data_IF_871635160299
#
_entry.id   IF_871635160299
#
_cell.length_a   1.000
_cell.length_b   1.000
_cell.length_c   1.000
_cell.angle_alpha   90.00
_cell.angle_beta   90.00
_cell.angle_gamma   90.00
#
_symmetry.space_group_name_H-M   'P 1'
#
loop_
_entity.id
_entity.type
_entity.pdbx_description
1 polymer ?
#
# COMPACT_ATOMS: atom_id res chain seq x y z
N UNK A 1 43.47 -8.94 -8.77
CA UNK A 1 42.51 -9.68 -9.38
C UNK A 1 41.68 -10.29 -8.28
N UNK A 2 40.50 -9.28 -8.86
CA UNK A 2 38.94 -9.95 -8.17
C UNK A 2 39.10 -9.46 -6.94
N UNK A 3 38.77 -8.62 -6.09
CA UNK A 3 37.87 -8.29 -5.01
C UNK A 3 36.65 -8.45 -5.70
N UNK A 4 35.37 -9.21 -5.67
CA UNK A 4 34.27 -9.65 -5.99
C UNK A 4 33.02 -9.82 -4.53
N UNK A 5 33.90 -9.08 -3.51
CA UNK A 5 32.60 -8.79 -2.62
C UNK A 5 31.50 -8.36 -2.95
N UNK A 6 30.44 -9.12 -3.63
CA UNK A 6 29.26 -8.39 -4.11
C UNK A 6 28.86 -7.91 -2.44
N UNK A 7 28.95 -6.82 -1.98
CA UNK A 7 28.40 -6.37 -1.29
C UNK A 7 27.01 -5.95 -0.94
N UNK A 8 26.55 -6.91 -0.14
CA UNK A 8 24.81 -7.16 -0.01
C UNK A 8 24.47 -5.70 -0.41
N UNK A 9 23.72 -5.14 -1.53
CA UNK A 9 22.56 -4.11 -1.23
C UNK A 9 21.67 -4.72 -0.89
N UNK A 10 21.76 -5.28 0.42
CA UNK A 10 19.87 -5.12 1.01
C UNK A 10 19.48 -3.38 0.92
N UNK A 11 18.83 -3.12 -0.42
CA UNK A 11 18.61 -1.43 -0.33
C UNK A 11 17.75 -1.31 1.28
N UNK A 12 18.95 -0.24 2.08
CA UNK A 12 18.46 0.20 3.27
C UNK A 12 17.02 0.20 4.09
N UNK A 13 15.88 -0.18 2.77
CA UNK A 13 14.45 0.62 2.97
C UNK A 13 13.66 -0.55 1.92
N UNK A 14 13.56 -1.44 2.65
CA UNK A 14 12.26 -2.10 1.80
C UNK A 14 11.32 -2.39 3.40
N UNK A 15 10.98 -0.78 3.34
CA UNK A 15 10.06 -0.86 4.87
C UNK A 15 9.06 -0.12 4.29
N UNK A 16 8.96 -0.58 2.58
CA UNK A 16 7.51 -0.11 2.25
C UNK A 16 5.83 -0.94 2.77
N UNK A 17 5.87 -0.05 3.74
CA UNK A 17 3.97 -0.85 4.21
C UNK A 17 3.26 -0.62 3.37
N UNK A 18 2.37 -1.88 3.26
CA UNK A 18 1.16 -1.55 2.41
C UNK A 18 0.02 -0.88 3.68
N UNK A 19 -0.31 0.04 3.28
CA UNK A 19 -1.26 0.89 3.80
C UNK A 19 -2.77 0.94 3.09
N UNK A 20 -3.65 0.16 3.88
CA UNK A 20 -4.93 0.05 3.30
C UNK A 20 -6.00 1.29 4.72
N UNK A 21 -6.89 1.83 3.21
CA UNK A 21 -7.55 2.81 4.05
C UNK A 21 -9.25 3.03 3.23
N UNK A 22 -10.36 3.45 3.47
CA UNK A 22 -11.19 3.57 2.84
C UNK A 22 -11.57 4.27 2.49
N UNK A 23 -11.97 5.07 1.28
CA UNK A 23 -12.30 6.52 0.60
C UNK A 23 -13.47 6.23 0.39
N UNK A 24 -14.46 7.57 0.90
CA UNK A 24 -15.57 8.43 0.23
C UNK A 24 -15.23 8.73 -0.80
N UNK A 25 -15.80 8.24 -2.48
CA UNK A 25 -15.76 8.98 -3.56
C UNK A 25 -17.73 10.05 -3.95
N UNK A 26 -17.43 10.87 -3.63
CA UNK A 26 -19.22 11.27 -3.76
C UNK A 26 -20.35 10.68 -3.62
N UNK A 27 -20.76 9.26 -3.52
CA UNK A 27 -21.54 8.42 -3.27
C UNK A 27 -21.17 6.97 -2.97
N UNK A 28 -20.15 6.70 -3.44
CA UNK A 28 -19.55 5.63 -3.54
C UNK A 28 -18.32 5.09 -2.52
N UNK A 29 -18.04 4.20 -2.23
CA UNK A 29 -17.18 3.50 -0.82
C UNK A 29 -16.11 2.79 -1.53
N UNK A 30 -14.74 2.78 -1.57
CA UNK A 30 -13.93 2.43 -2.31
C UNK A 30 -13.13 2.39 -1.05
N UNK A 31 -11.79 0.96 -1.44
CA UNK A 31 -10.58 0.67 -0.37
C UNK A 31 -9.15 1.22 -1.62
N UNK A 32 -8.67 2.25 -0.78
CA UNK A 32 -7.49 2.53 -1.03
C UNK A 32 -6.05 1.59 -0.61
N UNK A 33 -5.62 1.31 -1.24
CA UNK A 33 -4.12 0.77 -0.91
C UNK A 33 -3.03 1.49 -1.68
N UNK A 34 -1.97 1.51 -0.90
CA UNK A 34 -0.76 1.94 -1.04
C UNK A 34 0.35 1.51 -0.28
N UNK A 35 1.76 1.71 -1.01
CA UNK A 35 2.84 1.41 -0.59
C UNK A 35 3.52 2.68 -0.10
N UNK A 36 3.86 2.90 1.74
CA UNK A 36 3.96 4.35 1.53
C UNK A 36 6.00 4.23 1.98
N UNK A 37 6.51 4.76 1.33
CA UNK A 37 8.10 5.38 1.28
C UNK A 37 8.51 5.93 2.53
N UNK A 38 9.65 5.92 2.82
CA UNK A 38 9.84 6.58 4.42
C UNK A 38 10.05 8.08 4.30
N UNK A 39 9.76 8.75 2.92
CA UNK A 39 9.75 10.28 2.93
C UNK A 39 7.73 10.14 3.30
N UNK A 40 7.39 9.39 3.38
CA UNK A 40 5.48 9.78 3.31
C UNK A 40 5.08 9.23 2.04
N UNK A 41 5.50 9.24 0.85
CA UNK A 41 5.43 9.06 -0.68
C UNK A 41 3.79 8.16 -0.65
N UNK A 42 3.16 8.26 -1.16
CA UNK A 42 2.49 7.01 -1.75
C UNK A 42 2.68 6.15 -3.12
N UNK A 43 3.20 5.06 -3.20
CA UNK A 43 3.66 4.49 -4.24
C UNK A 43 2.78 3.46 -4.20
N UNK A 44 2.49 2.83 -6.12
CA UNK A 44 1.83 1.63 -5.91
C UNK A 44 0.25 1.78 -5.62
N UNK A 45 -0.02 3.10 -5.79
CA UNK A 45 -1.39 3.45 -5.28
C UNK A 45 -3.01 2.77 -6.13
N UNK A 46 -3.52 1.71 -5.40
CA UNK A 46 -4.48 1.19 -6.31
C UNK A 46 -5.86 1.54 -5.69
N UNK A 47 -6.98 1.38 -6.21
CA UNK A 47 -8.66 2.16 -5.42
C UNK A 47 -9.48 0.51 -6.38
N UNK A 48 -9.55 0.43 -5.20
CA UNK A 48 -10.74 -1.51 -5.25
C UNK A 48 -12.24 -0.64 -4.67
N UNK A 49 -13.26 -1.36 -5.65
CA UNK A 49 -14.60 -0.98 -5.05
C UNK A 49 -15.11 -0.66 -6.55
N UNK A 50 -16.25 -0.24 -6.68
CA UNK A 50 -16.99 0.48 -5.60
C UNK A 50 -17.89 -0.51 -4.72
N UNK A 51 -18.09 -0.50 -3.09
CA UNK A 51 -18.37 -1.06 -2.15
C UNK A 51 -20.00 -0.56 -2.02
N UNK A 52 -21.01 -1.02 -1.89
CA UNK A 52 -22.10 -0.63 -1.57
C UNK A 52 -22.25 0.53 -0.32
N UNK A 53 -21.15 -0.11 0.55
CA UNK A 53 -21.36 0.82 2.01
C UNK A 53 -19.65 0.86 2.56
N UNK A 54 -20.01 1.79 3.26
CA UNK A 54 -18.84 1.62 4.37
C UNK A 54 -18.79 0.48 4.72
N UNK A 55 -19.03 -0.51 6.03
CA UNK A 55 -19.11 -1.05 6.44
C UNK A 55 -18.10 -2.39 5.29
N UNK A 56 -18.76 -2.96 4.25
CA UNK A 56 -18.25 -3.35 3.12
C UNK A 56 -16.88 -3.09 3.16
N UNK A 57 -17.05 -1.87 2.43
CA UNK A 57 -15.64 -1.52 2.57
C UNK A 57 -14.39 -1.97 3.19
N UNK A 58 -14.95 -1.26 5.09
CA UNK A 58 -13.84 -1.60 6.30
C UNK A 58 -13.48 -3.20 5.86
N UNK A 59 -14.54 -3.99 5.86
CA UNK A 59 -14.22 -5.34 6.05
C UNK A 59 -13.12 -5.51 4.88
N UNK A 60 -13.44 -5.11 3.75
CA UNK A 60 -12.24 -5.56 2.48
C UNK A 60 -10.67 -4.54 3.17
N UNK A 61 -10.81 -3.49 3.62
CA UNK A 61 -9.37 -3.04 3.86
C UNK A 61 -8.83 -4.46 4.86
N UNK A 62 -9.95 -3.92 5.99
CA UNK A 62 -8.97 -5.11 6.52
C UNK A 62 -8.63 -6.61 6.46
N UNK A 63 -9.12 -7.26 5.62
CA UNK A 63 -9.08 -8.63 4.92
C UNK A 63 -7.59 -8.42 4.09
N UNK A 64 -7.17 -7.03 3.65
CA UNK A 64 -5.58 -6.80 2.69
C UNK A 64 -4.68 -6.90 3.65
N UNK A 65 -4.69 -6.78 5.17
CA UNK A 65 -3.64 -6.37 5.73
C UNK A 65 -3.55 -7.80 6.71
#
# INVERSE_FOLDING_TARGET
MGDDRRVGITPRSWTAELHHGVLHLGKRWYVVSAELDDRGNAEGVRLDGPYPDKAAAEAQAKRTV
#
